data_IF_116818808030
#
_entry.id   IF_116818808030
#
_cell.length_a   1.000
_cell.length_b   1.000
_cell.length_c   1.000
_cell.angle_alpha   90.00
_cell.angle_beta   90.00
_cell.angle_gamma   90.00
#
_symmetry.space_group_name_H-M   'P 1'
#
loop_
_entity.id
_entity.type
_entity.pdbx_description
1 polymer ?
#
# COMPACT_ATOMS: atom_id res chain seq x y z
N UNK A 1 -16.23 -17.89 -4.84
CA UNK A 1 -17.16 -17.03 -4.89
C UNK A 1 -16.23 -15.22 -5.41
N UNK A 2 -16.74 -15.67 -6.67
CA UNK A 2 -15.69 -14.81 -7.41
C UNK A 2 -16.67 -12.99 -6.62
N UNK A 3 -15.49 -11.73 -6.36
CA UNK A 3 -15.36 -10.94 -6.20
C UNK A 3 -16.56 -9.77 -7.22
N UNK A 4 -17.27 -9.34 -6.23
CA UNK A 4 -18.31 -8.33 -6.97
C UNK A 4 -17.62 -7.68 -7.45
N UNK A 5 -18.19 -7.24 -8.83
CA UNK A 5 -18.13 -6.73 -10.00
C UNK A 5 -18.79 -5.55 -10.14
N UNK A 6 -19.53 -4.60 -8.96
CA UNK A 6 -20.34 -3.77 -9.19
C UNK A 6 -18.94 -2.78 -8.78
N UNK A 7 -18.92 -1.28 -9.66
CA UNK A 7 -18.18 -0.04 -8.95
C UNK A 7 -18.23 0.40 -7.45
N UNK A 8 -19.42 0.09 -7.22
CA UNK A 8 -19.17 0.14 -5.56
C UNK A 8 -17.94 -0.90 -4.68
N UNK A 9 -18.44 -2.48 -5.09
CA UNK A 9 -17.35 -3.12 -4.42
C UNK A 9 -15.81 -3.07 -5.08
N UNK A 10 -15.78 -2.53 -6.25
CA UNK A 10 -14.49 -2.68 -6.62
C UNK A 10 -13.12 -1.61 -6.00
N UNK A 11 -14.63 -0.50 -6.01
CA UNK A 11 -14.11 0.59 -5.51
C UNK A 11 -13.54 1.05 -3.57
N UNK A 12 -14.32 -0.29 -3.79
CA UNK A 12 -13.45 -0.48 -1.80
C UNK A 12 -12.52 -1.69 -1.52
N UNK A 13 -12.67 -2.49 -2.71
CA UNK A 13 -10.67 -3.66 -2.89
C UNK A 13 -10.29 -2.97 -3.46
N UNK A 14 -10.28 -1.66 -4.11
CA UNK A 14 -9.30 -0.62 -4.98
C UNK A 14 -8.56 0.17 -3.24
N UNK A 15 -9.25 0.70 -2.58
CA UNK A 15 -9.06 0.75 -0.98
C UNK A 15 -8.23 0.18 -0.21
N UNK A 16 -8.76 -1.16 0.20
CA UNK A 16 -7.82 -1.89 0.86
C UNK A 16 -6.30 -1.92 0.23
N UNK A 17 -6.47 -2.62 -0.73
CA UNK A 17 -5.27 -2.68 -1.64
C UNK A 17 -4.15 -1.49 -1.89
N UNK A 18 -4.85 -0.14 -2.10
CA UNK A 18 -4.05 1.42 -2.03
C UNK A 18 -3.13 0.81 -0.79
N UNK A 19 -4.45 0.94 0.63
CA UNK A 19 -3.53 1.17 2.26
C UNK A 19 -2.74 -0.29 2.19
N UNK A 20 -2.72 -1.45 2.16
CA UNK A 20 -2.11 -2.26 1.90
C UNK A 20 -0.38 -2.02 1.41
N UNK A 21 -0.92 -1.68 -0.09
CA UNK A 21 0.71 -1.27 -0.87
C UNK A 21 1.25 0.29 -0.42
N UNK A 22 0.34 0.55 0.21
CA UNK A 22 1.28 2.81 0.35
C UNK A 22 1.76 2.04 1.74
N UNK A 23 1.42 1.46 2.90
CA UNK A 23 1.37 1.64 3.87
C UNK A 23 1.94 -0.07 5.07
N UNK A 24 1.62 -0.75 3.91
CA UNK A 24 2.25 -1.89 4.63
C UNK A 24 3.32 -2.98 4.13
N UNK A 25 2.97 -2.90 2.57
CA UNK A 25 3.66 -3.26 1.46
C UNK A 25 5.15 -2.91 1.36
N UNK A 26 6.54 -3.36 1.72
CA UNK A 26 8.00 -3.08 1.74
C UNK A 26 8.00 -2.85 -0.03
N UNK A 27 8.84 -1.70 -0.58
CA UNK A 27 9.02 -1.55 -1.77
C UNK A 27 10.95 -1.62 -2.00
N UNK A 28 10.82 -2.74 -3.07
CA UNK A 28 12.25 -2.76 -3.79
C UNK A 28 12.67 -1.59 -3.86
N UNK A 29 12.14 -0.76 -4.25
CA UNK A 29 12.35 0.62 -4.60
C UNK A 29 12.82 1.15 -3.21
N UNK A 30 12.23 0.94 -2.48
CA UNK A 30 12.91 2.15 -1.27
C UNK A 30 13.78 0.93 -0.02
N UNK A 31 14.40 0.01 -0.86
CA UNK A 31 15.22 -1.06 -0.46
C UNK A 31 14.68 -2.00 0.64
N UNK A 32 13.70 -2.39 0.33
CA UNK A 32 12.51 -3.59 1.10
C UNK A 32 12.48 -2.35 2.72
N UNK A 33 11.81 -1.48 2.71
CA UNK A 33 11.03 -0.77 3.28
C UNK A 33 9.85 0.07 2.82
N UNK A 34 8.80 0.29 3.91
CA UNK A 34 7.38 0.79 3.43
C UNK A 34 7.60 2.43 3.37
N UNK A 35 6.86 3.13 3.07
CA UNK A 35 7.16 4.61 2.14
C UNK A 35 7.52 5.18 3.93
N UNK A 36 6.50 4.78 4.95
CA UNK A 36 6.92 5.63 6.16
C UNK A 36 8.19 5.51 7.11
N UNK A 37 8.61 3.85 6.70
CA UNK A 37 10.34 3.73 7.13
C UNK A 37 11.13 4.33 6.53
N UNK A 38 10.71 4.25 5.05
CA UNK A 38 11.83 5.17 4.57
C UNK A 38 12.08 6.95 4.42
N UNK A 39 10.74 7.29 4.74
CA UNK A 39 10.60 8.73 5.04
C UNK A 39 11.73 8.59 7.16
N UNK A 40 11.09 8.11 7.64
CA UNK A 40 11.79 8.21 9.01
C UNK A 40 13.79 8.20 8.95
N UNK A 41 13.71 7.44 8.09
CA UNK A 41 15.54 6.85 8.15
C UNK A 41 15.99 8.15 7.36
N UNK A 42 15.04 8.69 6.34
CA UNK A 42 16.22 9.39 6.02
C UNK A 42 15.70 11.17 6.70
N UNK A 43 14.98 11.30 7.67
CA UNK A 43 14.97 12.31 8.49
C UNK A 43 15.84 12.20 9.81
N UNK A 44 16.37 11.30 9.85
CA UNK A 44 17.52 11.18 10.86
C UNK A 44 18.83 10.97 10.22
N UNK A 45 19.30 11.62 9.02
CA UNK A 45 20.76 11.70 8.06
C UNK A 45 20.53 12.63 7.68
#
# INVERSE_FOLDING_TARGET
MDADVTVAALNAALRDWEDTYNHVRPHQALGYRTPNEFLASRASA
#
